data_IF_882248513155
#
_entry.id   IF_882248513155
#
_cell.length_a   1.000
_cell.length_b   1.000
_cell.length_c   1.000
_cell.angle_alpha   90.00
_cell.angle_beta   90.00
_cell.angle_gamma   90.00
#
_symmetry.space_group_name_H-M   'P 1'
#
loop_
_entity.id
_entity.type
_entity.pdbx_description
1 polymer ?
#
# COMPACT_ATOMS: atom_id res chain seq x y z
N UNK A 1 -6.06 -3.98 -2.36
CA UNK A 1 -5.11 -3.93 -3.60
C UNK A 1 -3.98 -5.33 -3.56
N UNK A 2 -3.08 -4.97 -2.75
CA UNK A 2 -1.65 -5.54 -2.47
C UNK A 2 -2.28 -7.13 -2.53
N UNK A 3 -3.12 -7.47 -1.80
CA UNK A 3 -3.81 -8.72 -0.96
C UNK A 3 -4.55 -9.27 -2.03
N UNK A 4 -5.34 -8.44 -3.28
CA UNK A 4 -5.99 -9.17 -4.05
C UNK A 4 -5.42 -10.00 -4.58
N UNK A 5 -4.09 -9.21 -5.65
CA UNK A 5 -3.31 -9.72 -6.30
C UNK A 5 -2.55 -11.09 -5.63
N UNK A 6 -2.25 -11.46 -4.50
CA UNK A 6 -2.18 -12.17 -3.71
C UNK A 6 -3.23 -13.40 -3.79
N UNK A 7 -3.84 -13.02 -3.23
CA UNK A 7 -5.51 -14.10 -3.27
C UNK A 7 -5.40 -14.72 -4.56
N UNK A 8 -5.39 -13.76 -5.94
CA UNK A 8 -5.55 -14.23 -7.33
C UNK A 8 -4.16 -15.33 -7.64
N UNK A 9 -2.92 -14.60 -7.17
CA UNK A 9 -2.04 -15.06 -7.93
C UNK A 9 -1.52 -16.59 -7.60
N UNK A 10 -1.71 -16.23 -5.60
CA UNK A 10 -0.96 -17.39 -5.05
C UNK A 10 -2.53 -18.27 -4.47
N UNK A 11 -3.53 -17.84 -3.69
CA UNK A 11 -4.43 -18.83 -3.34
C UNK A 11 -5.59 -19.24 -4.74
N UNK A 12 -5.26 -18.56 -5.99
CA UNK A 12 -6.21 -18.87 -7.09
C UNK A 12 -7.62 -18.34 -6.40
N UNK A 13 -7.95 -17.16 -5.83
CA UNK A 13 -9.14 -17.23 -5.31
C UNK A 13 -9.68 -15.61 -6.00
N UNK A 14 -10.55 -15.90 -6.82
CA UNK A 14 -11.21 -14.70 -7.51
C UNK A 14 -11.62 -13.95 -6.11
N UNK A 15 -10.98 -12.45 -5.99
CA UNK A 15 -10.84 -11.23 -5.05
C UNK A 15 -11.37 -10.17 -5.20
N UNK A 16 -12.38 -9.83 -4.85
CA UNK A 16 -12.92 -8.02 -5.57
C UNK A 16 -12.66 -7.41 -3.83
N UNK A 17 -12.18 -6.12 -4.17
CA UNK A 17 -12.05 -5.00 -3.54
C UNK A 17 -13.15 -3.67 -3.39
N UNK A 18 -13.23 -3.09 -2.57
CA UNK A 18 -14.31 -2.19 -3.11
C UNK A 18 -13.97 -0.87 -1.58
N UNK A 19 -14.26 0.21 -1.78
CA UNK A 19 -14.55 0.91 -0.84
C UNK A 19 -15.50 1.04 -0.24
N UNK A 20 -15.94 1.24 1.37
CA UNK A 20 -16.91 0.40 1.82
C UNK A 20 -17.82 1.53 1.97
N UNK A 21 -17.88 3.12 1.78
CA UNK A 21 -18.59 3.83 1.58
C UNK A 21 -19.48 3.43 0.25
N UNK A 22 -18.79 2.83 -0.64
CA UNK A 22 -19.50 2.56 -2.23
C UNK A 22 -20.27 1.51 -1.99
N UNK A 23 -19.58 0.49 -1.11
CA UNK A 23 -20.18 -1.05 -1.26
C UNK A 23 -21.80 -0.84 -0.37
N UNK A 24 -21.39 0.10 0.99
CA UNK A 24 -23.03 -0.02 1.57
C UNK A 24 -24.59 0.69 0.92
N UNK A 25 -23.93 1.52 0.06
CA UNK A 25 -25.08 2.49 -0.63
C UNK A 25 -25.69 1.96 -2.16
N UNK A 26 -25.27 0.56 -2.47
CA UNK A 26 -25.72 0.17 -3.56
C UNK A 26 -26.38 -1.08 -3.29
N UNK A 27 -26.66 -2.35 -4.26
CA UNK A 27 -27.69 -3.26 -3.67
C UNK A 27 -26.02 -4.33 -4.81
N UNK A 28 -25.30 -4.78 -3.81
CA UNK A 28 -24.16 -5.83 -3.90
C UNK A 28 -24.64 -7.43 -4.54
N UNK A 29 -23.88 -7.69 -5.67
CA UNK A 29 -24.29 -9.52 -5.71
C UNK A 29 -23.28 -10.14 -4.53
N UNK A 30 -23.51 -10.85 -3.78
CA UNK A 30 -22.64 -11.64 -3.14
C UNK A 30 -23.14 -12.99 -3.30
N UNK A 31 -21.83 -13.61 -3.28
CA UNK A 31 -22.09 -15.25 -3.86
C UNK A 31 -22.06 -15.88 -2.50
N UNK A 32 -23.24 -17.18 -2.75
CA UNK A 32 -22.96 -18.11 -1.48
C UNK A 32 -21.61 -18.38 -1.13
N UNK A 33 -20.92 -19.19 -0.14
CA UNK A 33 -19.51 -19.31 0.06
C UNK A 33 -18.47 -18.15 -0.12
N UNK A 34 -18.95 -17.20 -0.05
CA UNK A 34 -17.91 -15.80 -0.08
C UNK A 34 -17.36 -15.53 1.52
N UNK A 35 -16.06 -15.08 1.94
CA UNK A 35 -15.66 -14.59 2.96
C UNK A 35 -15.70 -13.12 2.61
N UNK A 36 -16.47 -12.26 3.69
CA UNK A 36 -16.50 -11.19 3.31
C UNK A 36 -15.16 -11.03 3.86
N UNK A 37 -14.09 -10.39 3.70
CA UNK A 37 -12.96 -9.64 4.92
C UNK A 37 -13.10 -7.84 4.95
N UNK A 38 -13.36 -7.68 6.06
CA UNK A 38 -13.13 -6.12 6.41
C UNK A 38 -11.49 -5.87 7.69
N UNK A 39 -11.49 -4.39 6.60
CA UNK A 39 -9.40 -3.97 7.27
C UNK A 39 -10.19 -3.21 7.67
N UNK A 40 -9.56 -2.98 8.89
CA UNK A 40 -9.53 -1.29 9.99
C UNK A 40 -8.41 -1.54 11.21
N UNK A 41 -7.48 0.18 11.21
CA UNK A 41 -6.84 -0.36 12.18
C UNK A 41 -7.73 -0.44 13.41
N UNK A 42 -8.86 0.94 13.61
CA UNK A 42 -9.45 1.00 14.73
C UNK A 42 -10.75 0.19 15.25
N UNK A 43 -11.27 -0.28 13.53
CA UNK A 43 -12.05 -1.25 14.35
C UNK A 43 -13.41 -0.26 13.78
N UNK A 44 -13.47 0.67 14.03
CA UNK A 44 -14.60 1.68 14.43
C UNK A 44 -15.07 2.48 13.18
N UNK A 45 -14.39 2.34 11.85
CA UNK A 45 -14.55 3.21 10.49
C UNK A 45 -15.91 2.71 10.44
N UNK A 46 -17.03 3.98 10.40
CA UNK A 46 -18.41 4.00 10.44
C UNK A 46 -18.80 2.64 9.18
N UNK A 47 -18.85 3.56 7.72
CA UNK A 47 -18.48 3.07 6.30
C UNK A 47 -18.49 1.48 6.09
N UNK A 48 -17.16 0.88 6.84
CA UNK A 48 -16.93 -0.86 6.63
C UNK A 48 -17.65 -1.26 8.19
N UNK A 49 -18.29 -0.78 9.23
CA UNK A 49 -18.83 -1.16 10.23
C UNK A 49 -20.67 -1.76 9.66
N UNK A 50 -21.05 -0.51 8.57
CA UNK A 50 -22.04 -0.50 7.89
C UNK A 50 -22.36 -1.59 7.27
N UNK A 51 -20.93 -1.30 6.23
CA UNK A 51 -20.74 -2.83 5.42
C UNK A 51 -20.85 -3.97 5.49
N UNK A 52 -20.61 -4.46 6.96
CA UNK A 52 -20.40 -5.58 7.80
C UNK A 52 -22.01 -5.52 7.79
N UNK A 53 -22.65 -4.84 8.62
CA UNK A 53 -23.58 -5.46 8.99
C UNK A 53 -25.01 -5.20 7.66
N UNK A 54 -24.53 -4.49 6.60
CA UNK A 54 -25.66 -4.76 5.65
C UNK A 54 -25.46 -5.75 5.38
N UNK A 55 -24.35 -6.85 4.67
CA UNK A 55 -24.08 -8.01 4.41
C UNK A 55 -24.95 -9.48 5.19
N UNK A 56 -24.47 -9.11 6.35
CA UNK A 56 -24.43 -9.86 7.57
C UNK A 56 -26.25 -10.16 7.32
N UNK A 57 -26.92 -9.31 7.53
CA UNK A 57 -28.39 -8.64 7.66
C UNK A 57 -29.77 -9.64 6.21
N UNK A 58 -28.56 -9.69 5.10
CA UNK A 58 -28.86 -9.72 3.53
C UNK A 58 -28.50 -11.19 3.19
N UNK A 59 -27.55 -11.76 3.65
CA UNK A 59 -26.33 -12.64 3.32
C UNK A 59 -26.60 -14.23 4.60
N UNK A 60 -26.98 -15.27 4.26
CA UNK A 60 -27.06 -16.11 5.30
C UNK A 60 -25.81 -17.01 5.40
N UNK A 61 -25.55 -17.47 3.79
CA UNK A 61 -24.34 -18.37 3.52
C UNK A 61 -22.78 -17.49 3.58
N UNK A 62 -22.24 -16.91 3.92
CA UNK A 62 -21.31 -16.16 3.92
C UNK A 62 -20.47 -16.09 5.29
N UNK A 63 -19.41 -15.87 5.10
CA UNK A 63 -18.58 -15.51 6.71
C UNK A 63 -18.00 -14.74 6.96
N UNK A 64 -17.46 -14.11 7.96
CA UNK A 64 -17.07 -12.73 8.13
C UNK A 64 -15.63 -12.81 8.81
N UNK A 65 -14.89 -12.45 8.04
CA UNK A 65 -13.80 -12.31 8.84
C UNK A 65 -13.26 -10.83 9.05
N UNK A 66 -12.83 -10.11 10.04
CA UNK A 66 -12.33 -8.62 10.38
C UNK A 66 -10.75 -8.78 10.62
N UNK A 67 -9.33 -7.97 9.92
CA UNK A 67 -8.38 -7.73 10.07
C UNK A 67 -8.40 -6.58 10.58
N UNK A 68 -8.15 -6.55 11.87
CA UNK A 68 -8.15 -5.12 12.98
C UNK A 68 -7.08 -5.20 13.96
N UNK A 69 -6.38 -4.01 14.04
CA UNK A 69 -5.38 -3.80 15.34
C UNK A 69 -6.31 -3.73 16.46
N UNK A 70 -7.29 -3.57 16.80
CA UNK A 70 -8.04 -3.26 18.32
C UNK A 70 -8.92 -4.67 18.73
N UNK A 71 -8.66 -5.32 19.95
CA UNK A 71 -9.10 -6.32 20.09
C UNK A 71 -10.72 -6.22 20.12
N UNK A 72 -11.26 -5.37 20.74
CA UNK A 72 -12.75 -5.09 21.20
C UNK A 72 -13.40 -3.54 20.61
N UNK A 73 -12.95 -3.73 19.35
CA UNK A 73 -13.70 -2.91 18.84
C UNK A 73 -15.37 -3.96 17.90
N UNK A 74 -15.72 -2.28 17.26
CA UNK A 74 -16.97 -2.84 16.73
C UNK A 74 -17.17 -3.97 15.94
N UNK A 75 -16.08 -4.07 15.12
CA UNK A 75 -15.54 -4.67 13.78
C UNK A 75 -15.35 -5.95 14.28
N UNK A 76 -14.64 -6.17 15.64
CA UNK A 76 -13.98 -7.61 15.85
C UNK A 76 -14.88 -8.76 16.20
N UNK A 77 -15.88 -7.21 17.61
CA UNK A 77 -17.24 -8.42 18.02
C UNK A 77 -17.84 -8.49 17.14
N UNK A 78 -18.11 -7.68 15.90
CA UNK A 78 -19.26 -8.29 15.09
C UNK A 78 -18.99 -9.06 13.87
N UNK A 79 -17.50 -9.50 13.76
CA UNK A 79 -17.13 -10.60 13.03
C UNK A 79 -17.29 -12.06 13.72
N UNK A 80 -17.66 -13.28 12.53
CA UNK A 80 -17.34 -14.52 13.03
C UNK A 80 -16.08 -14.82 13.35
N UNK A 81 -15.26 -14.18 12.50
CA UNK A 81 -13.69 -14.70 12.81
C UNK A 81 -12.45 -13.31 13.02
N UNK A 82 -11.59 -13.09 13.69
CA UNK A 82 -10.96 -11.76 13.83
C UNK A 82 -9.52 -12.51 13.40
N UNK A 83 -8.92 -11.53 13.23
CA UNK A 83 -6.74 -11.84 12.77
C UNK A 83 -6.57 -10.44 13.45
N UNK A 84 -5.82 -9.84 14.66
CA UNK A 84 -5.45 -9.26 15.14
C UNK A 84 -4.33 -8.89 14.49
N UNK A 85 -3.27 -7.83 13.82
CA UNK A 85 -2.19 -7.35 13.65
C UNK A 85 -1.22 -7.17 14.40
N UNK A 86 -2.11 -7.23 15.64
CA UNK A 86 -0.65 -6.79 16.92
C UNK A 86 0.02 -5.36 16.81
N UNK A 87 0.06 -4.63 15.91
CA UNK A 87 1.20 -3.50 15.96
C UNK A 87 1.06 -2.75 17.41
N UNK A 88 0.45 -2.90 18.31
CA UNK A 88 0.09 -1.79 19.33
C UNK A 88 -0.62 -0.57 18.90
N UNK A 89 -0.08 0.26 20.04
CA UNK A 89 -1.36 1.68 19.52
C UNK A 89 -0.68 2.54 18.64
N UNK A 90 -1.42 3.27 17.67
CA UNK A 90 -1.02 3.74 16.44
C UNK A 90 -1.54 5.32 17.11
N UNK A 91 -1.29 6.48 17.40
CA UNK A 91 -1.42 7.43 17.67
C UNK A 91 -1.59 8.80 16.41
N UNK A 92 -0.76 8.41 15.59
CA UNK A 92 -0.66 9.56 14.35
C UNK A 92 -1.35 9.13 13.46
N UNK A 93 -2.35 10.39 13.18
CA UNK A 93 -3.49 10.12 11.97
C UNK A 93 -3.14 8.99 10.85
N UNK A 94 -1.96 9.46 10.39
CA UNK A 94 -1.50 8.67 9.16
C UNK A 94 -1.24 7.24 9.59
N UNK A 95 -1.83 6.42 9.00
CA UNK A 95 -1.15 5.64 9.53
C UNK A 95 0.00 4.65 8.75
N UNK A 96 0.59 3.86 9.91
CA UNK A 96 2.27 3.49 9.27
C UNK A 96 2.19 2.14 9.45
N UNK A 97 2.62 1.87 10.67
CA UNK A 97 2.66 0.25 11.41
C UNK A 97 1.22 -0.58 10.87
N UNK A 98 0.15 -0.22 10.90
CA UNK A 98 -0.69 -0.79 10.90
C UNK A 98 -1.06 -1.22 8.95
N UNK A 99 -0.70 -0.28 8.62
CA UNK A 99 -0.73 -0.91 7.21
C UNK A 99 0.13 -2.10 6.98
N UNK A 100 1.16 -1.84 6.88
CA UNK A 100 2.73 -2.43 7.04
C UNK A 100 1.79 -3.81 7.68
N UNK A 101 1.45 -4.02 9.17
CA UNK A 101 1.31 -5.20 9.46
C UNK A 101 -0.12 -6.04 9.07
N UNK A 102 -0.96 -5.27 8.20
CA UNK A 102 -2.16 -5.36 7.78
C UNK A 102 -1.86 -6.34 6.67
N UNK A 103 -1.20 -6.00 5.85
CA UNK A 103 -0.19 -6.48 4.60
C UNK A 103 0.21 -7.64 5.00
N UNK A 104 1.02 -8.06 6.30
CA UNK A 104 1.87 -9.01 6.37
C UNK A 104 0.53 -10.37 6.81
N UNK A 105 -0.68 -9.75 7.51
CA UNK A 105 -2.22 -10.66 7.89
C UNK A 105 -2.59 -11.23 7.00
N UNK A 106 -2.74 -10.17 6.11
CA UNK A 106 -3.21 -10.74 4.65
C UNK A 106 -2.28 -11.75 3.83
N UNK A 107 -1.02 -11.37 3.87
CA UNK A 107 -0.15 -12.84 3.27
C UNK A 107 -0.34 -13.70 3.73
N UNK A 108 -0.41 -13.71 5.30
CA UNK A 108 -0.02 -14.56 6.13
C UNK A 108 -1.88 -16.00 5.86
N UNK A 109 -3.10 -14.96 5.29
CA UNK A 109 -4.23 -15.16 5.06
C UNK A 109 -4.10 -15.98 3.82
N UNK A 110 -3.05 -15.17 2.61
CA UNK A 110 -3.37 -15.57 1.27
C UNK A 110 -2.48 -17.29 1.71
N UNK A 111 -1.74 -17.17 2.13
CA UNK A 111 -0.92 -19.01 2.01
C UNK A 111 -2.15 -19.44 2.50
N UNK A 112 -2.52 -19.51 4.15
CA UNK A 112 -3.54 -20.63 4.76
C UNK A 112 -4.14 -20.66 3.86
N UNK A 113 -5.19 -19.60 2.63
CA UNK A 113 -6.13 -20.23 2.14
C UNK A 113 -5.73 -20.70 0.59
N UNK A 114 -4.42 -21.00 0.56
CA UNK A 114 -4.21 -20.94 -0.60
C UNK A 114 -3.43 -22.91 -0.45
N UNK A 115 -3.01 -22.98 1.28
CA UNK A 115 -2.90 -24.22 1.29
C UNK A 115 -4.04 -25.16 1.38
N UNK A 116 -4.85 -24.79 2.10
CA UNK A 116 -6.39 -25.30 2.30
C UNK A 116 -7.36 -25.75 1.46
N UNK A 117 -6.69 -25.18 -0.16
CA UNK A 117 -7.05 -25.24 -1.59
C UNK A 117 -6.53 -26.25 -2.40
N UNK A 118 -5.21 -26.56 -1.42
CA UNK A 118 -3.85 -27.26 -2.30
C UNK A 118 -3.46 -26.27 -3.21
N UNK A 119 -3.35 -25.46 -3.58
CA UNK A 119 -2.62 -24.35 -4.55
C UNK A 119 -1.14 -23.78 -3.89
N UNK A 120 -1.17 -24.05 -2.57
CA UNK A 120 0.52 -23.53 -2.43
C UNK A 120 0.98 -24.56 -1.79
N UNK A 121 2.01 -25.65 -2.42
CA UNK A 121 2.81 -26.55 -1.84
C UNK A 121 3.58 -26.40 -0.75
N UNK A 122 4.44 -26.89 -0.13
CA UNK A 122 5.42 -26.95 1.14
C UNK A 122 6.51 -25.90 0.80
N UNK A 123 6.84 -26.17 -0.31
CA UNK A 123 8.40 -25.32 -1.02
C UNK A 123 7.75 -24.06 -0.51
N UNK A 124 6.50 -23.51 -1.72
CA UNK A 124 6.27 -22.23 -1.64
C UNK A 124 5.99 -21.68 -0.34
N UNK A 125 5.30 -22.41 0.62
CA UNK A 125 4.33 -22.53 1.80
C UNK A 125 6.35 -21.96 2.85
N UNK A 126 7.38 -22.47 2.36
CA UNK A 126 8.76 -22.31 3.22
C UNK A 126 9.27 -21.07 2.68
N UNK A 127 9.06 -21.10 1.59
CA UNK A 127 10.04 -19.92 1.18
C UNK A 127 9.12 -18.49 1.09
N UNK A 128 7.62 -18.33 1.10
CA UNK A 128 7.24 -17.38 1.58
C UNK A 128 7.11 -16.73 3.29
N UNK A 129 7.17 -17.96 4.05
CA UNK A 129 7.28 -17.77 5.55
C UNK A 129 8.71 -17.05 5.88
N UNK A 130 9.71 -17.93 5.10
CA UNK A 130 11.00 -17.54 5.25
C UNK A 130 11.65 -15.75 4.72
N UNK A 131 10.49 -15.70 3.71
CA UNK A 131 10.67 -14.40 3.87
C UNK A 131 9.49 -13.28 4.66
N UNK A 132 8.74 -13.87 5.23
CA UNK A 132 8.19 -12.53 6.15
C UNK A 132 8.67 -12.67 7.76
N UNK A 133 9.81 -13.99 7.75
CA UNK A 133 10.78 -13.81 8.91
C UNK A 133 11.43 -12.75 8.84
N UNK A 134 12.41 -12.77 7.66
CA UNK A 134 13.02 -11.80 7.32
C UNK A 134 12.70 -10.64 7.57
N UNK A 135 11.48 -9.87 7.33
CA UNK A 135 10.71 -8.43 7.37
C UNK A 135 11.50 -7.87 8.10
N UNK A 136 11.27 -7.92 9.24
CA UNK A 136 12.10 -6.99 10.60
C UNK A 136 13.51 -6.73 10.21
N UNK A 137 14.54 -7.41 9.74
CA UNK A 137 15.40 -7.49 9.25
C UNK A 137 15.94 -6.38 8.42
N UNK A 138 14.88 -6.55 6.93
CA UNK A 138 14.76 -6.05 5.82
C UNK A 138 14.29 -4.17 5.99
N UNK A 139 13.24 -4.39 7.16
CA UNK A 139 12.87 -3.02 7.42
C UNK A 139 13.90 -2.49 8.64
N UNK A 140 14.36 -2.61 9.09
CA UNK A 140 15.81 -2.38 9.62
C UNK A 140 16.84 -1.26 8.51
N UNK A 141 17.19 -2.61 7.97
CA UNK A 141 17.85 -2.40 6.83
C UNK A 141 17.35 -1.12 5.79
N UNK A 142 16.23 -0.47 5.07
CA UNK A 142 15.77 0.00 4.38
C UNK A 142 15.95 1.24 6.01
N UNK A 143 15.22 1.32 6.74
CA UNK A 143 15.30 2.33 7.77
C UNK A 143 16.58 2.96 8.13
N UNK A 144 18.10 2.49 7.97
CA UNK A 144 18.87 2.82 8.03
C UNK A 144 19.59 4.13 6.90
N UNK A 145 18.22 3.95 5.57
CA UNK A 145 18.47 5.07 4.73
C UNK A 145 18.45 6.15 4.86
N UNK A 146 17.40 6.67 6.20
CA UNK A 146 16.33 8.06 6.59
C UNK A 146 17.73 8.85 5.93
N UNK A 147 18.81 9.04 6.41
CA UNK A 147 19.77 9.87 5.93
C UNK A 147 19.87 10.55 4.46
N UNK A 148 19.55 9.69 3.76
CA UNK A 148 19.32 9.99 1.77
C UNK A 148 17.94 10.01 1.39
N UNK A 149 17.17 10.02 2.31
CA UNK A 149 15.75 10.13 2.43
C UNK A 149 15.33 11.79 2.67
N UNK A 150 16.57 12.11 3.86
CA UNK A 150 16.45 13.50 3.91
C UNK A 150 16.59 14.64 3.32
N UNK A 151 17.66 14.29 2.28
CA UNK A 151 18.07 14.41 1.78
C UNK A 151 17.39 14.65 0.25
N UNK A 152 16.79 13.85 -0.44
CA UNK A 152 16.00 13.86 -1.79
C UNK A 152 14.76 14.72 -0.74
N UNK A 153 13.91 14.80 0.33
CA UNK A 153 13.00 15.19 0.57
C UNK A 153 13.31 16.75 0.84
N UNK A 154 14.91 17.43 0.68
CA UNK A 154 14.81 18.88 0.63
C UNK A 154 14.20 19.12 -1.18
N UNK A 155 14.67 18.55 -1.87
CA UNK A 155 14.13 18.84 -3.37
C UNK A 155 12.11 19.20 -3.21
N UNK A 156 11.89 18.59 -2.40
CA UNK A 156 10.07 19.08 -2.57
C UNK A 156 9.85 20.34 -1.56
N UNK A 157 10.30 20.97 -1.30
CA UNK A 157 10.27 21.72 -0.06
C UNK A 157 9.18 23.64 -0.66
N UNK A 158 9.60 23.43 -2.25
CA UNK A 158 8.93 24.23 -3.26
C UNK A 158 7.96 23.27 -4.42
N UNK A 159 7.53 22.33 -4.22
CA UNK A 159 7.13 21.50 -4.97
C UNK A 159 5.50 21.39 -4.35
N UNK A 160 4.52 21.55 -5.08
CA UNK A 160 2.90 21.18 -4.64
C UNK A 160 2.33 20.61 -5.59
N UNK A 161 2.57 19.55 -6.42
CA UNK A 161 2.08 18.72 -7.25
C UNK A 161 3.26 17.48 -7.21
N UNK A 162 2.86 16.10 -6.48
CA UNK A 162 4.05 14.83 -7.19
C UNK A 162 2.41 13.71 -7.54
N UNK A 163 3.48 13.00 -8.21
CA UNK A 163 2.98 11.88 -9.18
C UNK A 163 3.34 10.06 -8.45
N UNK A 164 3.13 9.35 -8.36
CA UNK A 164 3.09 7.90 -7.92
C UNK A 164 2.96 7.08 -8.98
N UNK A 165 3.93 6.35 -9.07
CA UNK A 165 4.22 5.27 -10.31
C UNK A 165 4.62 3.72 -9.91
N UNK A 166 3.62 2.90 -9.84
CA UNK A 166 3.58 1.43 -10.23
C UNK A 166 2.80 0.71 -11.00
N UNK A 167 3.47 -0.92 -11.42
CA UNK A 167 2.57 -1.88 -11.89
C UNK A 167 2.38 -2.74 -10.76
N UNK A 168 1.60 -3.46 -11.18
CA UNK A 168 1.00 -4.65 -10.20
C UNK A 168 0.73 -4.19 -8.73
N UNK A 169 1.14 -5.30 -7.67
CA UNK A 169 0.87 -4.67 -6.46
C UNK A 169 1.51 -3.01 -5.96
N UNK A 170 2.78 -3.05 -6.96
CA UNK A 170 3.47 -1.59 -6.46
C UNK A 170 2.01 -0.21 -6.90
N UNK A 171 1.35 -0.14 -7.40
CA UNK A 171 0.57 0.43 -8.10
C UNK A 171 -0.29 0.77 -6.37
N UNK A 172 -0.49 0.16 -5.32
CA UNK A 172 -0.67 -0.11 -4.02
C UNK A 172 -0.20 0.89 -3.74
N UNK A 173 1.31 0.59 -3.87
CA UNK A 173 2.16 0.85 -2.75
C UNK A 173 2.45 2.70 -3.07
N UNK A 174 2.04 2.53 -4.61
CA UNK A 174 2.37 3.87 -4.91
C UNK A 174 0.98 4.71 -4.51
N UNK A 175 -0.15 4.34 -4.29
CA UNK A 175 -1.60 4.94 -3.97
C UNK A 175 -1.00 5.13 -2.29
N UNK A 176 -0.58 4.26 -1.52
CA UNK A 176 -0.19 4.50 -0.34
C UNK A 176 0.71 5.40 0.10
N UNK A 177 1.82 5.66 -1.20
CA UNK A 177 2.88 6.63 -0.84
C UNK A 177 2.45 8.05 -1.21
N UNK A 178 1.34 7.78 -1.73
CA UNK A 178 0.81 9.64 -2.68
C UNK A 178 -0.80 9.60 -1.56
N UNK A 179 -0.93 8.75 -0.96
CA UNK A 179 -1.70 9.18 0.24
C UNK A 179 -0.95 9.76 1.78
N UNK A 180 0.05 9.02 1.83
CA UNK A 180 0.85 9.72 2.67
C UNK A 180 1.76 11.02 2.48
N UNK A 181 1.69 11.13 1.57
CA UNK A 181 2.93 12.55 1.11
C UNK A 181 1.35 13.96 1.28
N UNK A 182 -0.03 13.23 0.61
CA UNK A 182 -0.98 14.09 0.53
C UNK A 182 -1.55 14.41 2.32
N UNK A 183 -1.77 13.69 2.80
CA UNK A 183 -1.97 13.80 4.33
C UNK A 183 -1.28 14.65 5.33
N UNK A 184 0.07 14.29 5.25
CA UNK A 184 0.79 15.22 6.01
C UNK A 184 1.70 15.95 5.65
N UNK A 185 1.39 16.49 4.36
CA UNK A 185 3.02 17.33 3.85
C UNK A 185 1.79 18.20 3.25
N UNK A 186 0.26 18.03 2.96
CA UNK A 186 -0.18 19.00 2.10
C UNK A 186 -0.05 18.99 0.59
N UNK A 187 0.93 18.48 -0.13
CA UNK A 187 1.01 18.23 -1.96
C UNK A 187 0.59 17.24 -2.32
N UNK A 188 -0.06 17.90 -3.25
CA UNK A 188 -0.98 17.85 -4.21
C UNK A 188 -0.35 16.53 -4.99
N UNK A 189 -0.92 14.92 -4.06
CA UNK A 189 -0.29 14.26 -4.85
C UNK A 189 -1.19 13.02 -5.10
N UNK A 190 -0.88 11.99 -6.17
CA UNK A 190 -1.34 11.15 -6.82
C UNK A 190 -0.66 10.14 -7.60
N UNK A 191 -1.87 8.88 -7.53
CA UNK A 191 -1.06 7.90 -7.75
C UNK A 191 -1.48 7.61 -9.21
N UNK A 192 -1.19 6.33 -10.32
CA UNK A 192 -1.33 6.06 -11.53
C UNK A 192 -0.80 4.71 -11.55
N UNK A 193 -1.32 3.64 -11.93
CA UNK A 193 -0.68 2.81 -12.70
C UNK A 193 0.47 3.58 -13.73
N UNK A 194 1.76 2.83 -13.94
CA UNK A 194 2.50 3.07 -15.35
C UNK A 194 2.25 3.41 -16.53
N UNK A 195 1.52 2.52 -16.79
CA UNK A 195 0.93 1.92 -17.88
C UNK A 195 -0.08 3.20 -18.40
N UNK A 196 -1.13 3.41 -17.53
CA UNK A 196 -2.31 4.35 -17.84
C UNK A 196 -2.19 5.81 -17.95
N UNK A 197 -0.55 6.54 -17.93
CA UNK A 197 0.01 7.78 -17.54
C UNK A 197 -0.62 8.59 -19.01
N UNK A 198 0.14 7.47 -20.83
CA UNK A 198 -0.50 7.76 -21.71
C UNK A 198 -1.84 8.56 -22.12
N UNK A 199 -2.88 7.65 -21.32
CA UNK A 199 -4.19 8.03 -21.27
C UNK A 199 -5.07 9.07 -21.17
N UNK A 200 -3.95 10.14 -20.42
CA UNK A 200 -4.52 11.68 -19.95
C UNK A 200 -3.23 11.95 -18.94
N UNK A 201 -3.19 11.08 -17.44
CA UNK A 201 -2.24 11.98 -16.64
C UNK A 201 -0.44 12.00 -16.92
N UNK A 202 0.11 11.98 -17.97
CA UNK A 202 1.04 12.44 -18.64
C UNK A 202 0.90 14.08 -19.09
N UNK A 203 -0.20 14.46 -19.23
CA UNK A 203 -0.31 16.13 -19.63
C UNK A 203 0.07 16.74 -18.34
N UNK A 204 -0.10 16.18 -17.31
CA UNK A 204 0.00 16.47 -15.76
C UNK A 204 1.44 16.97 -15.49
N UNK A 205 2.90 16.05 -15.87
CA UNK A 205 3.94 16.26 -16.03
C UNK A 205 4.95 17.08 -16.72
N UNK A 206 5.44 17.99 -15.49
CA UNK A 206 6.17 19.36 -15.90
C UNK A 206 7.56 19.04 -14.92
N UNK A 207 8.32 20.12 -15.45
CA UNK A 207 9.69 20.36 -14.40
C UNK A 207 9.19 20.78 -13.01
N UNK A 208 8.03 20.94 -12.37
CA UNK A 208 7.22 21.06 -10.99
C UNK A 208 6.73 20.44 -10.67
N UNK A 209 6.25 18.99 -11.00
CA UNK A 209 5.83 18.02 -10.71
C UNK A 209 6.73 16.78 -10.92
N UNK A 210 7.36 16.17 -9.26
CA UNK A 210 8.54 15.44 -9.14
C UNK A 210 7.43 13.86 -9.50
N UNK A 211 8.25 13.14 -10.27
CA UNK A 211 7.24 11.78 -10.28
C UNK A 211 8.33 10.64 -9.40
N UNK A 212 7.71 9.75 -8.77
CA UNK A 212 7.94 9.10 -7.56
C UNK A 212 7.64 7.49 -8.56
N UNK A 213 8.67 6.76 -8.61
CA UNK A 213 8.57 5.35 -8.59
C UNK A 213 9.52 4.27 -8.19
N UNK A 214 8.45 3.44 -7.99
CA UNK A 214 8.72 1.87 -7.42
C UNK A 214 8.75 0.94 -8.08
N UNK A 215 10.05 0.39 -8.66
CA UNK A 215 10.84 -0.44 -9.29
C UNK A 215 11.56 -1.40 -8.95
N UNK A 216 10.58 -2.68 -7.88
CA UNK A 216 11.17 -4.45 -7.65
C UNK A 216 11.24 -4.73 -9.01
N UNK A 217 12.57 -5.53 -8.74
CA UNK A 217 13.13 -6.64 -9.85
C UNK A 217 12.00 -8.11 -10.02
N UNK A 218 11.04 -7.88 -11.05
CA UNK A 218 10.02 -8.41 -11.07
C UNK A 218 9.63 -8.30 -12.74
N UNK A 219 8.98 -9.37 -13.27
CA UNK A 219 8.06 -9.34 -14.43
C UNK A 219 7.59 -8.32 -15.13
N UNK A 220 7.60 -7.09 -14.58
CA UNK A 220 7.07 -5.91 -14.82
C UNK A 220 7.76 -4.83 -14.96
N UNK A 221 8.94 -4.98 -15.11
CA UNK A 221 10.26 -4.51 -14.70
C UNK A 221 10.71 -3.20 -15.98
N UNK A 222 10.88 -4.28 -17.12
CA UNK A 222 11.15 -3.90 -18.17
C UNK A 222 9.68 -3.01 -18.92
N UNK A 223 8.49 -3.01 -18.62
CA UNK A 223 7.45 -2.46 -19.20
C UNK A 223 7.34 -1.54 -18.43
N UNK A 224 7.63 -1.47 -16.77
CA UNK A 224 8.05 -0.13 -16.07
C UNK A 224 9.39 1.23 -16.36
N UNK A 225 10.23 0.30 -17.08
CA UNK A 225 11.50 1.41 -17.32
C UNK A 225 11.16 2.24 -18.63
N UNK A 226 10.63 1.11 -19.51
CA UNK A 226 9.47 2.08 -21.08
C UNK A 226 8.86 3.43 -20.20
N UNK A 227 8.11 2.90 -19.21
CA UNK A 227 7.18 4.09 -18.57
C UNK A 227 7.97 5.11 -18.52
N UNK A 228 9.05 5.28 -17.41
CA UNK A 228 9.72 6.09 -17.10
C UNK A 228 10.67 6.84 -18.25
N UNK A 229 11.16 6.26 -19.16
CA UNK A 229 11.81 6.89 -20.55
C UNK A 229 10.36 7.88 -20.46
N UNK A 230 9.45 7.53 -21.17
CA UNK A 230 8.36 8.66 -21.53
C UNK A 230 8.25 9.68 -20.99
N UNK A 231 8.12 9.62 -19.27
CA UNK A 231 8.35 10.33 -18.25
C UNK A 231 9.14 11.72 -18.17
N UNK A 232 10.04 10.79 -18.64
CA UNK A 232 11.93 11.55 -18.52
C UNK A 232 11.50 12.83 -19.67
N UNK A 233 11.34 12.15 -21.01
CA UNK A 233 10.86 13.50 -22.12
C UNK A 233 9.74 14.58 -21.78
N UNK A 234 9.97 14.69 -20.57
CA UNK A 234 8.50 15.79 -19.97
C UNK A 234 9.44 16.79 -18.90
N UNK A 235 10.86 16.33 -19.02
CA UNK A 235 11.46 17.42 -18.17
C UNK A 235 11.52 17.36 -16.44
N UNK A 236 10.51 16.30 -16.07
CA UNK A 236 10.01 16.30 -14.53
C UNK A 236 11.12 15.69 -13.51
N UNK A 237 11.77 15.55 -12.49
CA UNK A 237 12.32 15.50 -11.42
C UNK A 237 11.43 14.25 -10.81
N UNK A 238 12.68 12.96 -11.78
CA UNK A 238 12.37 12.00 -11.29
C UNK A 238 12.91 10.85 -9.84
N UNK A 239 12.40 10.65 -9.43
CA UNK A 239 12.51 9.57 -8.57
C UNK A 239 12.36 8.28 -8.00
N UNK A 240 13.43 7.39 -8.64
CA UNK A 240 12.90 5.71 -8.71
C UNK A 240 13.65 4.80 -6.88
N UNK A 241 12.71 4.76 -6.53
CA UNK A 241 12.86 3.47 -5.43
C UNK A 241 12.92 1.85 -6.58
N UNK A 242 14.11 1.55 -5.90
CA UNK A 242 14.38 0.51 -6.96
C UNK A 242 14.78 -0.53 -5.80
N UNK A 243 14.82 -2.25 -6.50
CA UNK A 243 15.62 -3.05 -5.97
C UNK A 243 16.45 -2.77 -7.08
N UNK A 244 17.95 -3.45 -5.44
CA UNK A 244 19.22 -2.83 -6.04
C UNK A 244 19.63 -3.99 -7.84
N UNK A 245 18.87 -4.94 -7.87
CA UNK A 245 18.89 -5.92 -8.79
C UNK A 245 18.24 -5.36 -10.13
N UNK A 246 17.97 -4.37 -9.90
CA UNK A 246 16.13 -3.66 -10.93
C UNK A 246 17.34 -2.89 -12.16
N UNK A 247 18.41 -2.25 -11.50
CA UNK A 247 19.58 -1.64 -12.37
C UNK A 247 18.38 -1.01 -13.60
N UNK A 248 17.89 -0.08 -13.05
CA UNK A 248 17.28 1.26 -13.44
C UNK A 248 18.24 1.88 -14.08
N UNK A 249 18.66 2.74 -15.48
CA UNK A 249 19.71 2.91 -16.26
C UNK A 249 19.43 4.60 -15.44
N UNK A 250 20.32 5.05 -15.13
CA UNK A 250 20.63 6.43 -15.17
C UNK A 250 20.34 7.73 -15.93
N UNK A 251 18.95 8.33 -15.58
CA UNK A 251 18.50 9.49 -17.14
C UNK A 251 18.68 10.68 -16.39
N UNK A 252 19.37 11.87 -16.72
CA UNK A 252 19.60 12.94 -16.72
C UNK A 252 18.97 13.31 -15.45
N UNK A 253 17.88 14.14 -14.73
CA UNK A 253 16.99 14.44 -13.66
C UNK A 253 16.55 13.47 -13.02
N UNK A 254 17.30 12.40 -13.03
CA UNK A 254 16.87 10.91 -12.10
C UNK A 254 17.38 10.76 -10.94
N UNK A 255 17.05 10.57 -9.91
CA UNK A 255 17.38 10.24 -8.80
C UNK A 255 17.13 8.64 -8.38
N UNK A 256 18.33 7.57 -8.28
CA UNK A 256 17.43 6.13 -8.06
C UNK A 256 18.11 6.15 -6.59
N UNK A 257 17.23 5.18 -6.10
CA UNK A 257 17.78 4.65 -4.26
C UNK A 257 17.39 3.63 -4.77
N UNK A 258 18.75 2.36 -4.45
CA UNK A 258 18.61 1.45 -3.92
C UNK A 258 17.81 1.05 -2.37
N UNK A 259 16.89 0.07 -2.49
CA UNK A 259 16.45 -0.06 -1.24
C UNK A 259 17.13 -1.50 -1.02
N UNK A 260 16.56 -2.25 -1.28
CA UNK A 260 17.45 -3.43 -1.00
C UNK A 260 17.22 -4.61 -2.06
N UNK A 261 18.00 -5.81 -2.02
CA UNK A 261 17.55 -6.91 -3.15
C UNK A 261 16.97 -8.11 -2.45
N UNK A 262 17.21 -9.47 -3.22
CA UNK A 262 16.39 -10.29 -2.76
C UNK A 262 14.84 -10.48 -2.19
N UNK A 263 14.22 -9.59 -2.43
CA UNK A 263 12.78 -9.38 -2.75
C UNK A 263 11.91 -10.22 -3.55
N UNK A 264 11.03 -10.89 -2.32
CA UNK A 264 10.21 -11.68 -2.67
C UNK A 264 8.71 -10.97 -3.43
N UNK A 265 7.40 -11.51 -3.82
CA UNK A 265 6.57 -11.04 -3.93
C UNK A 265 6.10 -10.39 -2.80
N UNK A 266 5.74 -11.28 -1.93
CA UNK A 266 5.15 -10.55 -0.60
C UNK A 266 5.85 -9.42 0.42
N UNK A 267 7.04 -9.77 -0.31
CA UNK A 267 7.87 -8.64 0.72
C UNK A 267 8.29 -7.47 0.21
N UNK A 268 8.32 -7.25 -1.23
CA UNK A 268 8.54 -6.23 -2.00
C UNK A 268 7.43 -5.34 -1.44
N UNK A 269 6.31 -6.03 -1.50
CA UNK A 269 5.23 -4.46 -1.36
C UNK A 269 5.56 -3.52 0.14
N UNK A 270 5.50 -4.53 1.10
CA UNK A 270 5.71 -4.06 2.04
C UNK A 270 7.17 -2.96 2.74
N UNK A 271 8.02 -3.92 2.43
CA UNK A 271 9.59 -3.13 2.08
C UNK A 271 9.43 -1.99 1.34
N UNK A 272 9.12 -1.75 0.36
CA UNK A 272 9.09 -0.46 -0.90
C UNK A 272 8.09 0.64 0.30
N UNK A 273 7.42 0.03 0.67
CA UNK A 273 6.11 1.18 1.49
C UNK A 273 6.66 2.12 2.83
N UNK A 274 8.03 0.87 3.14
CA UNK A 274 8.71 2.15 4.41
C UNK A 274 9.62 3.49 3.61
N UNK A 275 10.11 2.98 2.39
CA UNK A 275 10.99 4.69 2.01
C UNK A 275 10.04 5.93 2.05
N UNK A 276 8.72 5.11 1.18
CA UNK A 276 7.69 6.43 1.02
C UNK A 276 6.77 7.04 2.29
N UNK A 277 7.42 6.27 3.17
CA UNK A 277 6.63 7.04 4.71
C UNK A 277 7.61 7.43 5.25
N UNK A 278 8.87 7.21 5.16
CA UNK A 278 10.11 8.40 5.01
C UNK A 278 10.05 9.17 4.85
N UNK A 279 9.98 9.33 3.56
CA UNK A 279 10.04 10.21 2.19
C UNK A 279 8.60 11.80 3.24
N UNK A 280 7.92 10.82 2.93
CA UNK A 280 6.34 11.75 3.50
C UNK A 280 6.28 12.73 4.53
N UNK A 281 6.93 11.67 5.71
CA UNK A 281 7.19 12.04 6.88
C UNK A 281 8.43 13.23 7.18
N UNK A 282 9.74 13.05 6.29
CA UNK A 282 10.53 14.21 6.48
C UNK A 282 10.06 15.66 5.37
N UNK A 283 9.88 15.22 4.08
CA UNK A 283 8.66 16.16 3.20
C UNK A 283 7.91 17.22 4.47
N UNK A 284 7.12 16.38 5.48
CA UNK A 284 6.25 16.99 6.14
C UNK A 284 7.18 17.95 6.94
N UNK A 285 7.82 17.46 7.66
CA UNK A 285 8.73 18.27 8.80
C UNK A 285 9.57 19.79 7.76
N UNK A 286 10.11 19.54 6.19
CA UNK A 286 10.50 20.49 5.87
C UNK A 286 9.14 21.48 5.45
N UNK A 287 8.11 20.91 5.39
CA UNK A 287 6.80 21.89 5.00
C UNK A 287 6.23 22.54 6.30
N UNK A 288 6.81 22.58 7.60
CA UNK A 288 6.73 22.45 8.99
C UNK A 288 5.09 22.11 9.18
N UNK A 289 4.50 21.03 9.09
CA UNK A 289 2.82 20.68 8.64
C UNK A 289 3.27 20.00 9.96
N UNK A 290 2.07 19.67 10.76
CA UNK A 290 1.73 18.83 11.75
C UNK A 290 1.47 17.71 11.79
N UNK A 291 2.55 16.51 12.05
CA UNK A 291 2.91 15.23 11.31
C UNK A 291 1.72 14.33 12.39
N UNK A 292 1.51 14.50 13.36
CA UNK A 292 0.82 13.27 14.22
C UNK A 292 -0.57 13.94 13.80
N UNK A 293 -1.20 14.87 13.89
CA UNK A 293 -2.64 15.90 13.86
C UNK A 293 -2.87 16.67 12.46
N UNK A 294 -2.41 16.11 11.41
CA UNK A 294 -2.83 16.86 10.14
C UNK A 294 -4.19 17.53 9.93
N UNK A 295 -4.15 18.89 9.60
CA UNK A 295 -4.96 19.42 9.56
C UNK A 295 -6.93 18.70 8.96
N UNK A 296 -7.57 19.61 9.12
CA UNK A 296 -9.29 18.51 8.44
C UNK A 296 -9.09 16.45 8.56
N UNK A 297 -8.35 16.00 9.23
CA UNK A 297 -8.51 14.74 9.25
C UNK A 297 -8.60 14.23 10.82
N UNK A 298 -9.00 12.90 10.95
CA UNK A 298 -9.36 12.36 12.38
C UNK A 298 -8.66 10.97 12.26
N UNK A 299 -8.21 10.22 13.24
CA UNK A 299 -7.41 9.47 13.46
C UNK A 299 -8.43 7.48 12.85
N UNK A 300 -9.81 7.99 13.33
CA UNK A 300 -10.68 7.17 12.86
C UNK A 300 -11.97 8.14 12.63
N UNK A 301 -12.86 7.78 11.80
CA UNK A 301 -14.06 7.95 10.45
C UNK A 301 -15.16 7.49 11.50
N UNK A 302 -15.49 7.83 13.11
CA UNK A 302 -16.42 7.31 13.51
C UNK A 302 -17.79 7.69 13.16
N UNK A 303 -17.92 8.51 12.11
CA UNK A 303 -19.20 9.09 12.01
C UNK A 303 -19.50 9.76 10.56
N UNK A 304 -20.26 10.10 10.01
CA UNK A 304 -20.72 10.43 8.22
C UNK A 304 -20.60 11.40 8.48
#
# INVERSE_FOLDING_TARGET
LVAKYWLEDIAKMPTNIEVASEYRYRNPIVLDNTLLITISQSGETADTLEALRSVKKYHKNIYTLTICNCAESSLTRESELTLLTHAGSEISVASTKAFTTQLVSLALLSVAIGKCHKQVDKQQEASIVDGLNRLSGLIKKTLEQESQIIELAQSFKDKFNAIFLGRGTMHAIAMEGALKLKEISYIHSEAFPAGELKHGPIALIDKDTPVIAIAPNDQLLDKLKSNLQEVKSRGSQMIVFEDEMSNVPPMQNMIVMSITHNLGRITAPIIFTIPLQLLSYHVALIKGTNVDKPRNLAKSVTVE
#
